data_IF_467409567446
#
_entry.id   IF_467409567446
#
_cell.length_a   1.000
_cell.length_b   1.000
_cell.length_c   1.000
_cell.angle_alpha   90.00
_cell.angle_beta   90.00
_cell.angle_gamma   90.00
#
_symmetry.space_group_name_H-M   'P 1'
#
loop_
_entity.id
_entity.type
_entity.pdbx_description
1 polymer ?
#
# COMPACT_ATOMS: atom_id res chain seq x y z
N UNK A 1 14.42 8.93 -21.32
CA UNK A 1 13.55 10.33 -20.27
C UNK A 1 13.45 9.50 -19.27
N UNK A 2 13.90 10.31 -18.09
CA UNK A 2 13.33 9.91 -16.43
C UNK A 2 12.02 10.20 -16.58
N UNK A 3 11.02 8.85 -16.44
CA UNK A 3 9.72 9.19 -16.67
C UNK A 3 8.88 9.68 -15.31
N UNK A 4 9.72 9.83 -14.44
CA UNK A 4 9.28 10.83 -13.52
C UNK A 4 10.16 12.10 -13.08
N UNK A 5 9.40 13.49 -13.27
CA UNK A 5 10.38 14.63 -13.24
C UNK A 5 10.47 14.56 -11.10
N UNK A 6 9.74 14.21 -10.54
CA UNK A 6 10.28 13.65 -9.27
C UNK A 6 11.20 13.07 -9.18
N UNK A 7 12.15 13.66 -8.01
CA UNK A 7 13.71 12.54 -7.67
C UNK A 7 12.59 11.68 -6.13
N UNK A 8 12.90 10.23 -6.98
CA UNK A 8 12.09 9.25 -6.13
C UNK A 8 12.66 8.86 -4.94
N UNK A 9 13.51 9.15 -4.17
CA UNK A 9 13.60 10.06 -2.64
C UNK A 9 12.35 10.39 -2.05
N UNK A 10 12.23 11.71 -3.00
CA UNK A 10 11.50 12.95 -2.63
C UNK A 10 9.35 12.63 -2.80
N UNK A 11 9.77 11.72 -3.85
CA UNK A 11 8.25 10.87 -3.97
C UNK A 11 8.06 10.30 -2.85
N UNK A 12 8.82 9.66 -2.20
CA UNK A 12 8.47 8.86 -1.29
C UNK A 12 8.76 9.27 0.35
N UNK A 13 8.97 10.17 0.61
CA UNK A 13 9.09 11.21 1.77
C UNK A 13 7.90 12.24 1.83
N UNK A 14 7.61 12.78 0.69
CA UNK A 14 6.07 13.32 0.21
C UNK A 14 4.66 12.26 0.40
N UNK A 15 4.96 11.06 0.13
CA UNK A 15 3.98 9.94 0.34
C UNK A 15 3.99 9.72 1.52
N UNK A 16 5.72 9.48 2.63
CA UNK A 16 5.44 9.37 4.01
C UNK A 16 4.42 10.32 5.10
N UNK A 17 4.67 11.56 4.44
CA UNK A 17 4.44 12.95 5.19
C UNK A 17 2.89 13.65 4.84
N UNK A 18 2.47 12.39 3.62
CA UNK A 18 0.69 12.72 3.48
C UNK A 18 0.41 11.86 4.12
N UNK A 19 0.64 10.09 4.87
CA UNK A 19 0.26 9.38 4.83
C UNK A 19 0.26 9.87 6.30
N UNK A 20 1.00 10.19 6.85
CA UNK A 20 0.89 10.76 8.41
C UNK A 20 -0.16 12.02 8.46
N UNK A 21 0.16 12.60 7.91
CA UNK A 21 -0.95 14.09 7.87
C UNK A 21 -2.27 13.46 7.58
N UNK A 22 -2.86 12.77 6.58
CA UNK A 22 -3.88 11.99 6.52
C UNK A 22 -4.13 10.99 7.64
N UNK A 23 -3.24 10.70 8.66
CA UNK A 23 -4.07 9.36 9.31
C UNK A 23 -4.39 10.14 11.10
N UNK A 24 -3.15 11.39 11.17
CA UNK A 24 -3.23 12.07 12.27
C UNK A 24 -4.74 12.61 12.65
N UNK A 25 -5.68 13.38 11.59
CA UNK A 25 -7.24 13.64 11.94
C UNK A 25 -8.27 12.31 12.43
N UNK A 26 -7.42 10.94 11.98
CA UNK A 26 -8.81 9.74 12.03
C UNK A 26 -8.58 9.31 13.31
N UNK A 27 -7.07 9.55 13.84
CA UNK A 27 -6.95 9.44 15.35
C UNK A 27 -7.21 9.56 16.40
N UNK A 28 -7.17 11.29 15.68
CA UNK A 28 -8.11 12.32 17.19
C UNK A 28 -9.38 12.06 17.14
N UNK A 29 -10.38 11.79 16.39
CA UNK A 29 -11.81 11.52 16.22
C UNK A 29 -12.17 9.95 17.02
N UNK A 30 -10.94 9.36 17.48
CA UNK A 30 -11.57 8.11 17.80
C UNK A 30 -11.26 7.81 19.64
N UNK A 31 -11.51 8.64 19.96
CA UNK A 31 -12.10 8.99 21.54
C UNK A 31 -10.77 8.03 22.54
N UNK A 32 -9.88 8.27 21.78
CA UNK A 32 -8.79 7.68 22.46
C UNK A 32 -8.35 9.01 23.61
N UNK A 33 -7.90 8.97 25.03
CA UNK A 33 -6.90 9.59 25.55
C UNK A 33 -6.17 10.03 25.10
N UNK A 34 -5.56 11.59 25.12
CA UNK A 34 -4.82 12.47 24.93
C UNK A 34 -3.54 11.59 24.76
N UNK A 35 -2.98 10.62 25.95
CA UNK A 35 -2.24 9.79 26.15
C UNK A 35 -2.10 8.80 25.05
N UNK A 36 -2.96 8.09 24.64
CA UNK A 36 -3.30 6.98 23.71
C UNK A 36 -2.96 7.60 22.45
N UNK A 37 -3.01 8.37 22.11
CA UNK A 37 -2.66 9.16 20.79
C UNK A 37 -1.54 9.24 20.49
N UNK A 38 -0.93 9.78 21.48
CA UNK A 38 0.50 10.11 21.35
C UNK A 38 1.33 8.83 21.13
N UNK A 39 0.86 7.47 22.34
CA UNK A 39 1.25 6.39 22.46
C UNK A 39 1.20 5.81 20.82
N UNK A 40 -0.03 5.42 20.94
CA UNK A 40 -0.34 4.31 19.47
C UNK A 40 -0.82 4.94 17.98
N UNK A 41 -1.50 5.92 18.55
CA UNK A 41 -2.02 6.86 17.13
C UNK A 41 -0.85 7.59 16.38
N UNK A 42 0.00 8.20 17.21
CA UNK A 42 1.23 8.18 16.57
C UNK A 42 2.50 7.36 15.75
N UNK A 43 2.95 6.20 16.82
CA UNK A 43 3.42 5.18 16.25
C UNK A 43 2.95 4.21 14.91
N UNK A 44 1.65 4.08 15.04
CA UNK A 44 0.69 3.65 13.68
C UNK A 44 0.99 4.59 12.73
N UNK A 45 0.67 5.65 13.18
CA UNK A 45 1.04 6.91 11.78
C UNK A 45 2.06 6.70 11.02
N UNK A 46 3.52 6.65 11.85
CA UNK A 46 4.64 6.72 11.67
C UNK A 46 4.98 5.61 10.72
N UNK A 47 4.37 4.56 11.33
CA UNK A 47 4.62 3.57 10.67
C UNK A 47 4.44 2.82 9.04
N UNK A 48 3.13 3.31 9.16
CA UNK A 48 2.22 3.62 8.31
C UNK A 48 3.41 4.61 7.18
N UNK A 49 3.31 5.40 7.35
CA UNK A 49 3.86 6.69 6.37
C UNK A 49 5.32 5.78 6.05
N UNK A 50 5.94 5.20 6.80
CA UNK A 50 7.57 4.58 6.80
C UNK A 50 7.09 3.35 5.39
N UNK A 51 6.13 2.22 5.93
CA UNK A 51 5.99 1.72 4.86
C UNK A 51 5.17 1.62 3.60
N UNK A 52 4.50 2.97 3.50
CA UNK A 52 4.39 3.55 2.50
C UNK A 52 5.24 4.00 1.53
N UNK A 53 6.61 4.95 1.98
CA UNK A 53 7.55 5.62 1.71
C UNK A 53 8.48 4.13 1.32
N UNK A 54 8.91 3.05 2.07
CA UNK A 54 9.82 1.94 1.54
C UNK A 54 9.07 1.68 0.13
N UNK A 55 7.80 0.89 -0.10
CA UNK A 55 7.12 0.76 -0.86
C UNK A 55 7.26 1.18 -2.11
N UNK A 56 6.77 2.55 -1.70
CA UNK A 56 7.13 3.44 -3.02
C UNK A 56 8.76 3.49 -3.41
N UNK A 57 9.35 3.81 -2.81
CA UNK A 57 10.84 3.28 -3.23
C UNK A 57 10.77 1.83 -4.24
N UNK A 58 10.46 1.12 -3.87
CA UNK A 58 10.40 -0.32 -4.47
C UNK A 58 9.84 -0.08 -5.64
N UNK A 59 8.80 0.44 -5.64
CA UNK A 59 7.92 0.68 -6.85
C UNK A 59 8.93 1.52 -7.87
N UNK A 60 9.15 2.21 -7.41
CA UNK A 60 10.33 3.40 -8.74
C UNK A 60 11.49 2.58 -9.15
N UNK A 61 11.48 1.58 -7.85
CA UNK A 61 13.30 0.91 -8.99
C UNK A 61 12.51 -0.15 -9.32
N UNK A 62 11.11 -0.78 -9.27
CA UNK A 62 11.09 -1.78 -10.81
C UNK A 62 10.43 -1.30 -11.71
N UNK A 63 9.95 0.01 -11.88
CA UNK A 63 9.56 0.47 -12.88
C UNK A 63 10.67 0.68 -13.33
N UNK A 64 11.89 1.76 -12.94
CA UNK A 64 13.25 2.25 -13.51
C UNK A 64 13.78 0.84 -13.87
N UNK A 65 13.68 -0.28 -13.74
CA UNK A 65 14.35 -1.50 -14.43
C UNK A 65 13.61 -2.05 -14.83
N UNK A 66 12.21 -2.23 -15.73
CA UNK A 66 11.36 -2.77 -16.29
C UNK A 66 11.36 -2.40 -17.39
N UNK A 67 11.69 -2.92 -18.95
CA UNK A 67 11.24 -2.23 -19.86
C UNK A 67 9.74 -2.04 -20.23
N UNK A 68 9.38 -1.21 -20.93
CA UNK A 68 8.06 -0.65 -21.16
C UNK A 68 7.32 -1.97 -21.14
N UNK A 69 7.42 -2.93 -21.41
CA UNK A 69 6.43 -3.75 -21.93
C UNK A 69 5.88 -4.49 -20.35
N UNK A 70 7.03 -4.31 -19.58
CA UNK A 70 7.19 -4.86 -17.71
C UNK A 70 6.95 -4.14 -17.29
N UNK A 71 6.30 -3.32 -17.62
CA UNK A 71 5.83 -2.08 -16.12
C UNK A 71 4.32 -2.48 -16.10
N UNK A 72 3.68 -2.92 -16.92
CA UNK A 72 2.31 -2.92 -16.80
C UNK A 72 2.47 -4.54 -15.95
N UNK A 73 2.73 -5.72 -15.66
CA UNK A 73 3.30 -6.86 -15.61
C UNK A 73 3.83 -6.74 -14.05
N UNK A 74 4.62 -5.65 -14.26
CA UNK A 74 5.12 -5.68 -12.42
C UNK A 74 3.82 -4.71 -11.92
N UNK A 75 3.28 -4.09 -12.07
CA UNK A 75 2.51 -3.02 -11.51
C UNK A 75 1.06 -4.35 -10.82
N UNK A 76 0.97 -5.02 -12.23
CA UNK A 76 -0.06 -6.31 -11.59
C UNK A 76 0.41 -6.81 -10.60
N UNK A 77 1.58 -7.10 -10.20
CA UNK A 77 1.97 -8.07 -9.42
C UNK A 77 2.24 -7.38 -7.63
N UNK A 78 2.45 -6.07 -8.10
CA UNK A 78 2.22 -5.49 -6.65
C UNK A 78 0.65 -4.87 -6.38
N UNK A 79 -0.09 -5.07 -7.61
CA UNK A 79 -1.58 -4.93 -7.03
C UNK A 79 -1.73 -6.25 -6.17
N UNK A 80 -1.81 -7.59 -7.08
CA UNK A 80 -1.60 -8.77 -6.30
C UNK A 80 -1.28 -9.10 -5.22
N UNK A 81 0.02 -8.86 -4.76
CA UNK A 81 0.87 -8.76 -3.43
C UNK A 81 -0.25 -7.97 -2.55
N UNK A 82 -0.56 -6.86 -2.99
CA UNK A 82 -1.44 -5.90 -2.01
C UNK A 82 -2.88 -6.54 -1.49
N UNK A 83 -3.10 -7.08 -2.55
CA UNK A 83 -4.57 -7.58 -1.94
C UNK A 83 -3.98 -8.58 -1.17
N UNK A 84 -3.49 -9.82 -1.47
CA UNK A 84 -2.80 -10.86 -0.96
C UNK A 84 -2.33 -10.46 0.75
N UNK A 85 -1.44 -9.56 0.94
CA UNK A 85 -0.81 -8.78 2.46
C UNK A 85 -2.15 -8.23 3.07
N UNK A 86 -3.09 -7.65 2.46
CA UNK A 86 -4.01 -7.37 3.29
C UNK A 86 -5.15 -8.10 3.56
N UNK A 87 -5.22 -9.08 2.81
CA UNK A 87 -6.34 -10.03 3.43
C UNK A 87 -5.48 -10.77 4.29
N UNK A 88 -4.54 -11.53 4.50
CA UNK A 88 -4.19 -12.01 5.28
C UNK A 88 -3.60 -11.03 6.40
N UNK A 89 -2.82 -9.73 6.46
CA UNK A 89 -2.70 -8.83 7.64
C UNK A 89 -3.92 -8.41 8.07
N UNK A 90 -5.34 -8.25 7.44
CA UNK A 90 -6.42 -8.32 7.93
C UNK A 90 -6.92 -9.42 8.97
N UNK A 91 -6.55 -10.50 8.48
CA UNK A 91 -7.34 -11.80 9.00
C UNK A 91 -6.39 -11.96 10.66
N UNK A 92 -5.23 -11.82 10.62
CA UNK A 92 -3.29 -12.11 11.32
C UNK A 92 -3.91 -10.89 12.67
N UNK A 93 -3.91 -9.46 12.44
CA UNK A 93 -4.20 -8.52 12.70
C UNK A 93 -5.35 -8.03 13.32
N UNK A 94 -6.19 -8.08 12.84
CA UNK A 94 -7.54 -7.91 12.93
C UNK A 94 -8.71 -8.50 13.33
N UNK A 95 -8.23 -10.10 13.08
CA UNK A 95 -9.20 -11.17 13.44
C UNK A 95 -10.02 -11.07 12.31
N UNK A 96 -10.23 -10.48 11.27
CA UNK A 96 -11.44 -9.63 10.24
C UNK A 96 -11.70 -11.81 9.22
N UNK A 97 -13.15 -12.15 9.69
CA UNK A 97 -13.50 -13.67 9.18
C UNK A 97 -13.14 -13.35 7.59
N UNK A 98 -12.28 -14.42 6.89
CA UNK A 98 -12.49 -14.48 5.60
C UNK A 98 -13.68 -15.25 5.12
N UNK A 99 -14.14 -13.99 4.77
CA UNK A 99 -16.04 -14.37 4.07
C UNK A 99 -16.07 -14.61 2.59
N UNK A 100 -16.67 -15.59 1.97
CA UNK A 100 -16.89 -15.76 0.85
C UNK A 100 -16.80 -14.75 -0.07
N UNK A 101 -17.03 -13.46 0.10
CA UNK A 101 -17.26 -12.44 -0.74
C UNK A 101 -15.75 -11.90 -0.71
N UNK A 102 -14.91 -12.05 0.04
CA UNK A 102 -13.23 -11.70 0.31
C UNK A 102 -12.57 -12.49 -0.99
N UNK A 103 -13.08 -13.72 -0.48
CA UNK A 103 -12.64 -15.22 -1.42
C UNK A 103 -12.72 -14.92 -2.74
N UNK A 104 -13.87 -14.18 -3.05
CA UNK A 104 -14.78 -13.84 -4.65
C UNK A 104 -13.66 -13.00 -5.30
N UNK A 105 -13.55 -11.70 -4.33
CA UNK A 105 -12.65 -11.01 -4.54
C UNK A 105 -11.46 -11.01 -5.42
N UNK A 106 -10.73 -11.67 -4.44
CA UNK A 106 -9.14 -12.14 -5.14
C UNK A 106 -9.21 -12.90 -5.56
N UNK A 107 -10.35 -14.13 -5.91
CA UNK A 107 -10.54 -15.02 -7.45
C UNK A 107 -10.85 -13.71 -8.53
N UNK A 108 -11.37 -12.47 -8.56
CA UNK A 108 -12.15 -11.71 -9.61
C UNK A 108 -10.24 -11.01 -9.70
N UNK A 109 -9.93 -10.60 -9.09
CA UNK A 109 -8.50 -9.37 -9.33
C UNK A 109 -7.67 -10.47 -9.84
N UNK A 110 -7.11 -11.78 -9.46
CA UNK A 110 -6.89 -12.87 -10.34
C UNK A 110 -6.89 -12.94 -11.82
N UNK A 111 -8.69 -12.74 -11.96
CA UNK A 111 -9.05 -12.91 -13.67
C UNK A 111 -8.56 -11.52 -13.77
N UNK A 112 -8.68 -10.62 -13.33
CA UNK A 112 -8.42 -9.24 -13.99
C UNK A 112 -7.21 -9.13 -14.62
N UNK A 113 -6.20 -10.06 -13.16
CA UNK A 113 -4.71 -9.54 -13.97
C UNK A 113 -3.94 -10.72 -15.08
N UNK A 114 -4.72 -11.54 -15.10
CA UNK A 114 -4.85 -12.80 -16.23
C UNK A 114 -5.02 -11.99 -17.67
N UNK A 115 -6.24 -11.17 -17.59
CA UNK A 115 -6.93 -10.39 -18.90
C UNK A 115 -6.02 -9.41 -19.61
N UNK A 116 -5.52 -8.47 -18.29
CA UNK A 116 -4.56 -7.59 -18.79
C UNK A 116 -3.20 -8.01 -18.48
N UNK A 117 -2.84 -9.04 -17.86
CA UNK A 117 -1.20 -10.00 -18.61
C UNK A 117 -1.02 -10.25 -19.76
N UNK A 118 -2.77 -11.11 -20.28
CA UNK A 118 -2.30 -11.92 -21.38
C UNK A 118 -2.48 -11.59 -22.83
N UNK A 119 -1.38 -11.56 -23.56
CA UNK A 119 -0.83 -11.53 -24.30
C UNK A 119 -1.64 -13.23 -24.95
#
# INVERSE_FOLDING_TARGET
MKRSGLNPQLAAVMLALLTLLTCLPFLSRANASPSEFWKLGAIFAVAAGLINGVGQIILQRLIGAAEEADVSHALIIVVLAQIATTAIGGRLLYGDPLTLKKGAGIILALIAAKLLTGR
#
